data_IF_204183597653
#
_entry.id   IF_204183597653
#
_cell.length_a   1.000
_cell.length_b   1.000
_cell.length_c   1.000
_cell.angle_alpha   90.00
_cell.angle_beta   90.00
_cell.angle_gamma   90.00
#
_symmetry.space_group_name_H-M   'P 1'
#
loop_
_entity.id
_entity.type
_entity.pdbx_description
1 polymer ?
#
# COMPACT_ATOMS: atom_id res chain seq x y z
N UNK A 1 12.51 0.55 -27.03
CA UNK A 1 11.13 1.46 -25.94
C UNK A 1 10.75 2.33 -27.02
N UNK A 2 11.76 3.49 -28.37
CA UNK A 2 11.42 3.79 -29.30
C UNK A 2 9.82 3.53 -29.90
N UNK A 3 9.35 2.56 -30.14
CA UNK A 3 7.93 2.10 -30.93
C UNK A 3 6.98 2.71 -29.74
N UNK A 4 7.00 2.04 -28.41
CA UNK A 4 6.15 3.10 -27.51
C UNK A 4 5.82 4.48 -27.75
N UNK A 5 7.15 5.26 -27.28
CA UNK A 5 7.45 6.47 -26.90
C UNK A 5 7.00 7.04 -28.25
N UNK A 6 6.80 6.62 -29.27
CA UNK A 6 6.26 7.24 -30.62
C UNK A 6 4.61 6.92 -30.85
N UNK A 7 3.99 6.31 -29.76
CA UNK A 7 2.32 6.26 -29.44
C UNK A 7 1.98 7.45 -29.71
N UNK A 8 1.23 8.08 -30.12
CA UNK A 8 0.81 9.38 -30.26
C UNK A 8 -0.23 9.65 -28.77
N UNK A 9 -0.78 8.83 -28.06
CA UNK A 9 -1.36 8.60 -26.62
C UNK A 9 -0.26 8.79 -25.45
N UNK A 10 1.30 8.38 -25.75
CA UNK A 10 2.14 7.71 -24.46
C UNK A 10 2.64 9.16 -24.02
N UNK A 11 2.57 10.28 -24.47
CA UNK A 11 2.89 11.63 -23.94
C UNK A 11 1.40 11.82 -22.72
N UNK A 12 0.35 11.67 -23.31
CA UNK A 12 -1.12 12.24 -22.41
C UNK A 12 -0.79 10.51 -21.27
N UNK A 13 -0.66 9.45 -21.52
CA UNK A 13 -0.35 8.77 -20.65
C UNK A 13 0.45 8.82 -19.20
N UNK A 14 2.28 9.36 -19.90
CA UNK A 14 2.42 9.14 -18.78
C UNK A 14 2.40 10.49 -18.25
N UNK A 15 1.79 12.00 -18.52
CA UNK A 15 1.80 13.15 -17.89
C UNK A 15 0.58 12.68 -16.69
N UNK A 16 -0.47 12.08 -17.36
CA UNK A 16 -1.35 12.14 -16.19
C UNK A 16 -1.04 10.64 -14.84
N UNK A 17 -0.48 9.55 -15.63
CA UNK A 17 0.17 8.78 -14.45
C UNK A 17 1.32 9.16 -13.48
N UNK A 18 2.19 10.31 -14.49
CA UNK A 18 2.95 11.35 -13.13
C UNK A 18 2.13 11.89 -12.12
N UNK A 19 1.07 13.13 -12.69
CA UNK A 19 0.57 13.68 -11.70
C UNK A 19 -0.06 12.79 -10.40
N UNK A 20 -0.34 11.68 -10.97
CA UNK A 20 -0.81 10.65 -9.75
C UNK A 20 -0.15 10.35 -8.88
N UNK A 21 1.04 9.83 -9.21
CA UNK A 21 2.06 9.69 -8.50
C UNK A 21 3.04 10.84 -7.55
N UNK A 22 2.18 11.86 -6.63
CA UNK A 22 2.39 12.89 -5.98
C UNK A 22 3.71 12.76 -5.28
N UNK A 23 4.80 12.43 -6.17
CA UNK A 23 6.23 12.46 -5.97
C UNK A 23 6.82 14.00 -5.62
N UNK A 24 7.07 14.39 -4.69
CA UNK A 24 8.10 15.69 -4.77
C UNK A 24 8.49 16.35 -5.83
N UNK A 25 8.15 16.79 -6.17
CA UNK A 25 9.12 18.11 -7.31
C UNK A 25 10.53 17.60 -7.67
N UNK A 26 11.30 18.10 -6.63
CA UNK A 26 12.70 18.03 -6.74
C UNK A 26 13.15 15.99 -7.17
N UNK A 27 12.20 15.07 -6.04
CA UNK A 27 12.64 13.93 -6.44
C UNK A 27 12.30 13.47 -8.22
N UNK A 28 10.62 14.09 -8.19
CA UNK A 28 10.01 13.96 -9.70
C UNK A 28 10.92 14.32 -10.64
N UNK A 29 12.24 15.31 -10.67
CA UNK A 29 12.97 15.35 -11.95
C UNK A 29 13.92 14.13 -11.70
N UNK A 30 14.80 13.78 -11.03
CA UNK A 30 15.79 13.28 -11.18
C UNK A 30 14.95 11.81 -11.78
N UNK A 31 13.94 11.58 -10.93
CA UNK A 31 13.26 9.70 -11.16
C UNK A 31 12.81 10.02 -12.60
N UNK A 32 12.42 11.10 -13.28
CA UNK A 32 11.55 10.84 -14.31
C UNK A 32 11.80 10.15 -15.47
N UNK A 33 13.38 10.28 -16.15
CA UNK A 33 13.80 9.25 -16.72
C UNK A 33 13.63 7.91 -16.35
N UNK A 34 13.80 7.50 -15.16
CA UNK A 34 13.65 6.00 -14.58
C UNK A 34 12.12 5.75 -14.14
N UNK A 35 11.15 6.42 -14.28
CA UNK A 35 9.65 5.92 -13.64
C UNK A 35 9.44 6.18 -15.76
N UNK A 36 9.89 6.66 -16.63
CA UNK A 36 9.57 6.62 -17.95
C UNK A 36 9.80 5.28 -18.59
N UNK A 37 11.32 4.41 -18.02
CA UNK A 37 11.68 3.70 -18.37
C UNK A 37 11.10 2.25 -17.97
N UNK A 38 10.61 2.37 -16.93
CA UNK A 38 9.74 1.47 -15.90
C UNK A 38 7.83 1.53 -15.85
N UNK A 39 7.98 2.57 -15.03
CA UNK A 39 6.27 2.35 -14.56
C UNK A 39 5.34 2.83 -15.72
N UNK A 40 5.69 4.02 -16.42
CA UNK A 40 4.72 4.13 -17.18
C UNK A 40 5.02 3.81 -19.02
N UNK A 41 5.60 2.78 -18.85
CA UNK A 41 6.41 2.09 -20.31
C UNK A 41 5.36 0.56 -19.75
N UNK A 42 5.46 0.28 -18.81
CA UNK A 42 4.23 -0.83 -18.28
C UNK A 42 3.00 -0.62 -17.96
N UNK A 43 2.60 0.53 -17.35
CA UNK A 43 1.08 1.48 -17.26
C UNK A 43 0.79 1.31 -18.35
N UNK A 44 1.06 1.95 -19.37
CA UNK A 44 0.90 2.28 -21.45
C UNK A 44 0.41 0.73 -21.71
N UNK A 45 1.56 -0.10 -21.66
CA UNK A 45 1.50 -1.36 -22.60
C UNK A 45 0.32 -1.87 -21.96
N UNK A 46 -0.29 -1.81 -20.44
CA UNK A 46 -1.30 -2.33 -20.23
C UNK A 46 -2.32 -2.40 -20.58
N UNK A 47 -2.79 -0.63 -20.56
CA UNK A 47 -4.30 -0.14 -21.06
C UNK A 47 -3.60 -0.51 -22.65
N UNK A 48 -2.77 -0.35 -23.25
CA UNK A 48 -3.27 -0.53 -24.70
C UNK A 48 -3.57 -2.01 -24.98
N UNK A 49 -3.26 -3.26 -24.18
CA UNK A 49 -3.31 -4.20 -24.29
C UNK A 49 -5.01 -4.41 -24.00
N UNK A 50 -5.56 -3.56 -23.01
CA UNK A 50 -6.70 -3.68 -22.92
C UNK A 50 -7.77 -2.97 -24.00
N UNK A 51 -7.15 -1.78 -24.47
CA UNK A 51 -8.22 -1.40 -25.85
C UNK A 51 -8.02 -1.95 -26.45
N UNK A 52 -7.29 -3.77 -27.04
CA UNK A 52 -7.74 -4.73 -27.65
C UNK A 52 -8.72 -5.81 -27.23
N UNK A 53 -9.04 -5.46 -26.10
CA UNK A 53 -10.48 -6.52 -25.58
C UNK A 53 -11.56 -5.48 -25.03
N UNK A 54 -11.28 -4.50 -24.53
CA UNK A 54 -12.46 -3.37 -24.45
C UNK A 54 -12.01 -1.98 -24.14
N UNK A 55 -12.06 -1.20 -24.69
CA UNK A 55 -11.92 0.27 -24.54
C UNK A 55 -12.45 0.99 -23.68
N UNK A 56 -13.56 0.45 -23.50
CA UNK A 56 -14.97 1.53 -22.89
C UNK A 56 -14.77 0.72 -21.38
N UNK A 57 -14.84 -0.41 -21.15
CA UNK A 57 -14.76 -0.94 -20.13
C UNK A 57 -14.34 -1.84 -19.39
N UNK A 58 -14.08 -1.57 -18.04
CA UNK A 58 -12.75 -3.14 -17.36
C UNK A 58 -13.69 -3.19 -16.20
N UNK A 59 -14.09 -4.91 -15.40
CA UNK A 59 -14.33 -4.69 -14.68
C UNK A 59 -13.44 -4.89 -13.56
N UNK A 60 -13.75 -4.59 -12.08
CA UNK A 60 -12.71 -4.48 -10.41
C UNK A 60 -11.95 -5.97 -10.88
N UNK A 61 -10.83 -5.95 -10.65
CA UNK A 61 -9.43 -6.70 -10.98
C UNK A 61 -10.24 -7.88 -9.54
N UNK A 62 -10.46 -7.18 -8.54
CA UNK A 62 -10.87 -7.88 -6.87
C UNK A 62 -12.41 -8.55 -6.80
N UNK A 63 -13.17 -8.15 -7.87
CA UNK A 63 -14.22 -9.15 -7.77
C UNK A 63 -14.51 -10.34 -8.65
N UNK A 64 -13.46 -10.93 -8.93
CA UNK A 64 -13.68 -12.04 -9.98
C UNK A 64 -14.46 -13.44 -9.46
N UNK A 65 -14.76 -12.97 -8.27
CA UNK A 65 -15.57 -13.66 -7.69
C UNK A 65 -17.17 -13.47 -7.16
N UNK A 66 -17.37 -12.12 -7.42
CA UNK A 66 -18.98 -11.46 -7.41
C UNK A 66 -19.56 -12.01 -8.53
N UNK A 67 -21.07 -12.48 -8.39
CA UNK A 67 -21.79 -12.37 -9.78
C UNK A 67 -22.00 -11.38 -10.34
N UNK A 68 -22.20 -9.89 -9.89
CA UNK A 68 -22.09 -9.00 -9.95
C UNK A 68 -20.85 -8.08 -10.44
N UNK A 69 -19.68 -7.82 -10.90
CA UNK A 69 -18.60 -7.19 -10.65
C UNK A 69 -18.68 -5.25 -10.45
N UNK A 70 -18.34 -4.64 -10.08
CA UNK A 70 -17.95 -3.78 -10.16
C UNK A 70 -17.34 -3.38 -11.88
N UNK A 71 -18.02 -2.59 -12.30
CA UNK A 71 -17.34 -1.94 -13.74
C UNK A 71 -16.94 -0.29 -13.89
N UNK A 72 -15.87 -0.43 -14.72
CA UNK A 72 -15.11 1.12 -14.52
C UNK A 72 -14.68 1.26 -16.16
N UNK A 73 -15.73 2.81 -16.34
CA UNK A 73 -15.67 3.79 -18.16
C UNK A 73 -13.98 4.00 -17.75
N UNK A 74 -13.71 3.99 -18.81
CA UNK A 74 -12.18 4.33 -19.08
C UNK A 74 -11.76 4.46 -20.49
N UNK A 75 -12.77 5.14 -21.31
CA UNK A 75 -12.61 5.81 -22.60
C UNK A 75 -12.45 7.14 -22.49
N UNK A 76 -13.08 7.72 -21.29
CA UNK A 76 -12.67 9.66 -21.11
C UNK A 76 -14.03 10.02 -21.28
N UNK A 77 -15.18 9.11 -21.02
CA UNK A 77 -16.46 9.89 -21.36
C UNK A 77 -16.74 10.75 -22.19
N UNK A 78 -16.49 10.52 -23.93
CA UNK A 78 -16.92 11.32 -25.05
C UNK A 78 -18.21 11.76 -25.12
N UNK A 79 -19.38 11.25 -24.23
CA UNK A 79 -20.66 11.89 -23.97
C UNK A 79 -20.58 13.06 -23.30
N UNK A 80 -19.77 13.16 -22.08
CA UNK A 80 -19.16 14.62 -21.43
C UNK A 80 -19.06 15.50 -22.45
N UNK A 81 -18.68 15.71 -23.92
CA UNK A 81 -18.55 16.51 -24.85
C UNK A 81 -17.22 17.44 -24.37
N UNK A 82 -16.59 17.99 -25.05
CA UNK A 82 -15.21 18.77 -25.12
C UNK A 82 -14.48 18.26 -26.43
N UNK A 83 -13.40 18.98 -26.31
CA UNK A 83 -11.97 18.59 -27.13
C UNK A 83 -11.74 17.52 -27.41
N UNK A 84 -10.62 17.13 -28.39
CA UNK A 84 -10.08 15.09 -28.22
C UNK A 84 -9.44 15.23 -27.22
N UNK A 85 -8.58 16.24 -27.40
CA UNK A 85 -7.38 15.98 -26.10
C UNK A 85 -8.00 16.26 -24.63
N UNK A 86 -9.22 16.94 -24.21
CA UNK A 86 -9.65 16.66 -23.37
C UNK A 86 -10.56 15.23 -22.71
N UNK A 87 -10.99 14.98 -23.95
CA UNK A 87 -11.01 13.08 -23.92
C UNK A 87 -9.98 11.91 -23.52
N UNK A 88 -9.35 12.22 -24.24
CA UNK A 88 -7.69 11.90 -24.24
C UNK A 88 -7.45 11.83 -22.55
N UNK A 89 -7.55 13.15 -22.24
CA UNK A 89 -7.08 13.45 -20.56
C UNK A 89 -7.78 12.85 -19.44
N UNK A 90 -8.96 13.00 -19.77
CA UNK A 90 -10.17 12.47 -19.05
C UNK A 90 -9.75 11.05 -18.87
N UNK A 91 -9.40 10.06 -20.09
CA UNK A 91 -9.54 8.57 -20.34
C UNK A 91 -7.90 8.21 -19.76
N UNK A 92 -6.60 9.00 -19.63
CA UNK A 92 -5.59 8.81 -19.53
C UNK A 92 -5.31 9.00 -17.48
N UNK A 93 -6.19 9.90 -17.58
CA UNK A 93 -6.48 10.63 -15.86
C UNK A 93 -7.18 9.00 -15.10
N UNK A 94 -8.33 8.79 -15.34
CA UNK A 94 -9.11 7.26 -14.99
C UNK A 94 -7.97 6.56 -14.81
N UNK A 95 -7.47 6.02 -16.21
CA UNK A 95 -6.41 4.89 -16.06
C UNK A 95 -5.45 4.55 -14.93
N UNK A 96 -4.81 5.88 -14.65
CA UNK A 96 -3.56 6.00 -14.15
C UNK A 96 -4.27 6.09 -12.34
N UNK A 97 -5.58 7.09 -12.16
CA UNK A 97 -6.42 6.54 -10.80
C UNK A 97 -6.65 5.04 -10.76
N UNK A 98 -6.88 4.07 -11.36
CA UNK A 98 -7.20 2.76 -11.39
C UNK A 98 -6.32 2.06 -11.28
N UNK A 99 -5.11 2.57 -11.83
CA UNK A 99 -3.35 1.65 -12.13
C UNK A 99 -3.22 1.92 -10.21
N UNK A 100 -3.43 3.39 -9.50
CA UNK A 100 -3.23 3.70 -8.24
C UNK A 100 -3.85 2.78 -7.25
N UNK A 101 -5.03 2.82 -7.85
CA UNK A 101 -6.21 2.25 -6.85
C UNK A 101 -5.54 0.91 -6.87
N UNK A 102 -5.78 -0.08 -8.00
CA UNK A 102 -5.46 -1.56 -7.70
C UNK A 102 -3.83 -1.97 -7.47
N UNK A 103 -3.07 -1.18 -8.07
CA UNK A 103 -1.73 -1.40 -7.89
C UNK A 103 -0.72 -0.44 -7.09
N UNK A 104 -1.07 0.98 -6.23
CA UNK A 104 -0.89 1.69 -5.73
C UNK A 104 0.43 1.43 -4.68
N UNK A 105 0.62 0.80 -4.17
CA UNK A 105 1.48 -0.27 -3.19
C UNK A 105 2.54 -0.59 -3.77
N UNK A 106 2.31 -1.80 -5.14
CA UNK A 106 3.31 -1.89 -6.07
C UNK A 106 3.88 -1.16 -6.70
N UNK A 107 3.14 -0.28 -7.24
CA UNK A 107 3.62 0.94 -8.04
C UNK A 107 4.41 2.04 -6.85
N UNK A 108 4.48 2.22 -5.75
CA UNK A 108 5.35 2.97 -4.45
C UNK A 108 6.08 2.08 -4.18
N UNK A 109 6.28 1.21 -4.10
CA UNK A 109 7.59 -0.03 -3.73
C UNK A 109 8.37 0.34 -4.56
N UNK A 110 8.00 0.44 -6.29
CA UNK A 110 8.98 0.62 -7.49
C UNK A 110 9.94 2.21 -7.07
N UNK A 111 8.75 3.20 -6.91
CA UNK A 111 9.39 3.98 -6.75
C UNK A 111 10.86 4.06 -5.13
N UNK A 112 10.39 3.72 -4.39
CA UNK A 112 10.91 3.92 -3.34
C UNK A 112 12.56 3.20 -3.88
N UNK A 113 12.64 2.06 -4.78
CA UNK A 113 13.64 1.22 -5.50
C UNK A 113 14.33 2.47 -6.29
N UNK A 114 13.48 3.33 -7.00
CA UNK A 114 13.91 3.96 -7.83
C UNK A 114 15.15 5.67 -7.24
N UNK A 115 14.32 6.03 -6.23
CA UNK A 115 14.91 6.99 -5.23
C UNK A 115 16.07 6.53 -4.68
N UNK A 116 15.89 5.34 -4.11
CA UNK A 116 17.88 4.26 -3.66
C UNK A 116 18.27 4.31 -4.44
N UNK A 117 17.75 4.14 -5.54
CA UNK A 117 19.16 3.75 -6.82
C UNK A 117 19.56 5.36 -7.33
N UNK A 118 18.54 6.32 -7.29
CA UNK A 118 19.33 7.73 -7.72
C UNK A 118 19.91 8.02 -6.32
N UNK A 119 19.80 8.03 -5.71
CA UNK A 119 20.20 8.22 -4.09
C UNK A 119 21.82 7.83 -3.91
N UNK A 120 21.80 6.45 -4.27
CA UNK A 120 22.90 5.54 -3.84
C UNK A 120 24.02 5.65 -4.98
N UNK A 121 23.67 6.49 -6.54
CA UNK A 121 24.19 5.88 -7.74
C UNK A 121 24.43 4.60 -8.34
N UNK A 122 23.41 4.17 -8.40
CA UNK A 122 23.58 2.46 -8.53
C UNK A 122 23.65 2.47 -9.83
N UNK A 123 25.34 1.46 -10.16
CA UNK A 123 26.34 1.64 -11.49
C UNK A 123 25.05 1.05 -12.32
N UNK A 124 23.99 0.29 -12.47
CA UNK A 124 23.35 -0.17 -13.30
C UNK A 124 22.63 0.87 -13.94
N UNK A 125 22.31 2.04 -13.34
CA UNK A 125 21.54 3.24 -14.61
C UNK A 125 21.93 3.77 -15.54
N UNK A 126 23.61 3.62 -15.04
CA UNK A 126 24.33 3.84 -16.73
C UNK A 126 24.59 2.85 -17.62
N UNK A 127 23.79 1.45 -17.14
CA UNK A 127 23.91 0.70 -18.57
C UNK A 127 22.52 1.05 -18.80
N UNK A 128 22.79 1.54 -20.11
CA UNK A 128 21.72 2.45 -21.30
C UNK A 128 21.13 1.29 -22.20
N UNK A 129 20.67 1.11 -23.12
CA UNK A 129 20.07 0.66 -24.08
C UNK A 129 20.26 1.52 -24.79
N UNK A 130 20.27 1.12 -26.92
CA UNK A 130 20.40 2.10 -28.37
C UNK A 130 18.96 3.29 -28.03
N UNK A 131 18.51 3.04 -27.01
CA UNK A 131 17.13 4.33 -27.41
C UNK A 131 17.35 4.99 -25.69
N UNK A 132 18.95 4.62 -24.80
CA UNK A 132 18.76 5.81 -23.81
C UNK A 132 18.13 5.18 -22.32
N UNK A 133 17.85 4.51 -22.09
CA UNK A 133 17.55 3.84 -20.87
C UNK A 133 17.61 2.77 -20.61
N UNK A 134 17.64 2.86 -19.13
CA UNK A 134 18.27 1.36 -17.99
C UNK A 134 18.25 0.74 -18.55
N UNK A 135 19.18 -0.91 -19.01
CA UNK A 135 18.71 -1.90 -19.62
C UNK A 135 17.78 -3.10 -18.43
N UNK A 136 18.56 -2.60 -17.35
CA UNK A 136 17.79 -3.12 -16.40
C UNK A 136 16.11 -3.01 -16.08
N UNK A 137 15.99 -2.18 -16.09
CA UNK A 137 14.15 -1.26 -16.25
C UNK A 137 13.36 -1.95 -17.15
N UNK A 138 14.28 -2.11 -18.83
CA UNK A 138 13.40 -2.51 -20.29
C UNK A 138 13.38 -3.67 -20.04
N UNK A 139 13.78 -4.63 -19.57
CA UNK A 139 13.68 -5.84 -19.33
C UNK A 139 12.74 -6.24 -18.44
N UNK A 140 12.28 -5.46 -17.65
CA UNK A 140 11.06 -6.28 -16.84
C UNK A 140 9.96 -5.56 -17.94
N UNK A 141 9.08 -6.81 -18.33
CA UNK A 141 8.18 -6.64 -19.42
C UNK A 141 6.86 -6.17 -18.41
N UNK A 142 6.38 -5.89 -17.05
CA UNK A 142 4.95 -6.31 -16.68
C UNK A 142 5.38 -5.78 -15.17
N UNK A 143 4.63 -5.48 -14.23
CA UNK A 143 4.59 -4.59 -13.05
C UNK A 143 5.36 -5.56 -11.76
N UNK A 144 5.05 -6.86 -11.93
CA UNK A 144 5.17 -8.07 -11.13
C UNK A 144 7.30 -7.98 -11.47
N UNK A 145 7.45 -8.06 -12.43
CA UNK A 145 8.72 -7.85 -12.79
C UNK A 145 9.64 -6.74 -11.85
N UNK A 146 9.03 -5.68 -12.56
CA UNK A 146 9.28 -4.46 -11.31
C UNK A 146 9.60 -4.67 -9.76
N UNK A 147 8.09 -5.33 -9.49
CA UNK A 147 8.62 -5.49 -8.00
C UNK A 147 9.13 -6.11 -7.31
N UNK A 148 9.41 -7.25 -8.30
CA UNK A 148 10.42 -8.49 -7.81
C UNK A 148 12.01 -7.77 -7.94
N UNK A 149 12.49 -6.82 -8.79
CA UNK A 149 13.60 -6.13 -8.89
C UNK A 149 13.55 -5.34 -7.89
N UNK A 150 12.95 -4.47 -7.16
CA UNK A 150 12.46 -3.61 -6.61
C UNK A 150 13.06 -4.30 -4.95
N UNK A 151 12.14 -5.30 -4.98
CA UNK A 151 12.55 -6.05 -3.51
C UNK A 151 13.77 -6.59 -3.58
N UNK A 152 14.33 -7.36 -4.89
CA UNK A 152 15.86 -7.63 -4.42
C UNK A 152 16.83 -6.48 -3.99
N UNK A 153 16.62 -5.21 -5.42
CA UNK A 153 17.46 -4.01 -4.76
C UNK A 153 17.58 -3.27 -3.32
N UNK A 154 16.10 -3.38 -2.74
CA UNK A 154 15.80 -3.15 -1.35
C UNK A 154 16.07 -4.18 -0.33
N UNK A 155 16.46 -5.48 -0.08
CA UNK A 155 16.77 -6.39 0.81
C UNK A 155 17.53 -5.97 1.65
N UNK A 156 19.14 -5.50 1.22
CA UNK A 156 20.06 -4.95 2.29
C UNK A 156 19.69 -3.96 2.88
N UNK A 157 19.04 -2.82 2.23
CA UNK A 157 19.00 -1.67 2.84
C UNK A 157 17.41 -1.95 3.51
N UNK A 158 16.84 -2.65 3.86
CA UNK A 158 15.59 -2.97 4.35
C UNK A 158 15.96 -3.75 5.95
N UNK A 159 16.79 -5.16 5.40
CA UNK A 159 17.52 -5.67 6.63
C UNK A 159 18.52 -4.96 7.50
N UNK A 160 18.95 -3.46 7.09
CA UNK A 160 20.02 -2.85 7.49
C UNK A 160 19.30 -1.44 8.44
N UNK A 161 17.88 -0.92 8.30
CA UNK A 161 17.07 0.04 8.55
C UNK A 161 16.39 -0.77 9.86
N UNK A 162 16.04 -1.81 9.24
CA UNK A 162 14.93 -2.57 10.37
C UNK A 162 15.53 -2.83 11.87
N UNK A 163 17.00 -3.23 11.19
CA UNK A 163 17.90 -3.56 12.51
C UNK A 163 18.38 -2.53 13.28
N UNK A 164 18.94 -1.10 12.99
CA UNK A 164 18.30 -0.36 13.04
C UNK A 164 17.70 0.75 13.86
N UNK A 165 16.12 0.38 13.99
CA UNK A 165 15.32 0.96 14.58
C UNK A 165 15.15 0.51 15.42
N UNK A 166 15.56 1.09 17.05
CA UNK A 166 15.53 0.48 18.42
C UNK A 166 13.91 0.79 18.73
N UNK A 167 13.54 0.18 19.59
CA UNK A 167 12.19 0.16 19.76
C UNK A 167 12.11 0.28 21.81
N UNK A 168 11.65 1.03 22.10
CA UNK A 168 10.60 1.24 22.99
C UNK A 168 10.02 -0.06 23.39
N UNK A 169 9.72 -0.13 24.86
CA UNK A 169 9.08 -1.47 25.50
C UNK A 169 7.63 -1.21 25.28
N UNK A 170 7.15 -0.17 24.65
CA UNK A 170 5.89 0.05 24.73
C UNK A 170 5.00 0.40 23.04
N UNK A 171 6.36 0.30 22.57
CA UNK A 171 6.10 0.34 21.24
C UNK A 171 5.48 -0.98 20.44
N UNK A 172 5.76 -2.11 20.92
CA UNK A 172 5.33 -3.19 20.28
C UNK A 172 4.57 -4.17 21.64
N UNK A 173 3.23 -5.25 21.42
CA UNK A 173 2.87 -5.52 22.31
C UNK A 173 2.33 -6.81 21.86
N UNK A 174 2.71 -8.44 22.62
CA UNK A 174 2.28 -9.92 22.33
C UNK A 174 0.88 -9.37 22.68
N UNK A 175 -0.17 -9.53 21.70
CA UNK A 175 -1.51 -9.15 22.56
C UNK A 175 -2.29 -10.65 22.52
N UNK A 176 -1.76 -11.57 21.86
CA UNK A 176 -2.15 -12.78 21.63
C UNK A 176 -0.95 -13.96 21.46
N UNK A 177 -1.30 -14.84 21.74
CA UNK A 177 -1.01 -16.55 21.58
C UNK A 177 -1.87 -17.11 20.13
N UNK A 178 -1.46 -17.61 18.88
CA UNK A 178 -2.26 -17.66 17.88
C UNK A 178 -2.04 -19.39 18.37
N UNK A 179 -1.31 -20.02 18.83
CA UNK A 179 -1.02 -21.19 18.99
C UNK A 179 0.53 -22.11 17.68
N UNK A 180 0.93 -22.98 18.39
CA UNK A 180 1.91 -23.87 17.52
C UNK A 180 2.95 -22.60 17.16
N UNK A 181 3.14 -21.74 18.34
CA UNK A 181 4.41 -20.86 18.93
C UNK A 181 4.18 -19.39 17.73
N UNK A 182 3.11 -19.37 17.52
CA UNK A 182 2.42 -18.10 16.22
C UNK A 182 2.65 -16.90 17.48
N UNK A 183 2.80 -15.90 17.25
CA UNK A 183 2.36 -15.00 18.25
C UNK A 183 1.48 -13.89 17.20
N UNK A 184 0.21 -12.81 17.92
CA UNK A 184 -0.37 -11.77 17.60
C UNK A 184 -0.05 -10.63 18.24
N UNK A 185 1.34 -9.67 17.90
CA UNK A 185 1.72 -8.73 17.81
C UNK A 185 1.10 -7.00 17.68
N UNK A 186 1.03 -6.65 18.69
CA UNK A 186 0.02 -4.73 18.07
C UNK A 186 1.23 -3.89 17.78
N UNK A 187 1.19 -3.33 17.50
CA UNK A 187 2.48 -2.21 17.00
C UNK A 187 1.91 -0.50 16.88
N UNK A 188 1.81 -0.26 18.12
CA UNK A 188 1.54 1.10 18.83
C UNK A 188 2.06 2.45 18.14
N UNK A 189 3.06 2.69 17.71
CA UNK A 189 3.96 3.50 16.99
C UNK A 189 3.92 3.67 15.38
N UNK A 190 4.22 4.54 14.77
CA UNK A 190 4.83 4.69 13.55
C UNK A 190 6.32 4.07 13.72
N UNK A 191 7.09 3.94 14.23
CA UNK A 191 8.75 3.60 14.34
C UNK A 191 8.00 1.87 14.37
N UNK A 192 7.67 1.57 15.44
CA UNK A 192 7.38 -0.02 15.23
C UNK A 192 6.54 -0.57 13.99
N UNK A 193 5.95 0.32 13.12
CA UNK A 193 4.95 0.07 12.09
C UNK A 193 6.53 -0.08 10.72
N UNK A 194 6.85 1.09 10.90
CA UNK A 194 8.39 1.39 10.07
C UNK A 194 9.13 -0.18 9.96
N UNK A 195 9.76 -0.28 10.96
CA UNK A 195 10.61 -1.74 11.28
C UNK A 195 9.83 -3.13 10.74
N UNK A 196 8.68 -3.25 11.57
CA UNK A 196 7.96 -4.11 10.98
C UNK A 196 7.76 -4.44 9.18
N UNK A 197 6.99 -3.14 8.86
CA UNK A 197 7.49 -3.32 7.25
C UNK A 197 8.64 -2.91 6.73
N UNK A 198 9.69 -3.05 7.01
CA UNK A 198 10.93 -3.42 6.87
C UNK A 198 11.65 -4.59 6.86
N UNK A 199 10.88 -5.30 7.93
CA UNK A 199 11.26 -7.02 7.98
C UNK A 199 10.67 -7.25 7.39
N UNK A 200 9.13 -7.14 6.82
CA UNK A 200 8.51 -8.18 6.01
C UNK A 200 8.19 -7.32 4.82
N UNK A 201 9.40 -6.18 4.26
CA UNK A 201 9.09 -5.92 3.02
C UNK A 201 7.83 -5.46 2.56
N UNK A 202 6.91 -4.93 3.25
CA UNK A 202 5.72 -4.55 2.81
C UNK A 202 5.31 -3.15 3.13
N UNK A 203 4.01 -2.84 2.50
CA UNK A 203 4.33 -1.34 2.31
C UNK A 203 3.63 -0.27 3.44
N UNK A 204 3.65 -1.09 4.99
CA UNK A 204 3.60 -0.22 5.90
C UNK A 204 4.43 0.80 6.17
N UNK A 205 5.50 1.27 5.56
CA UNK A 205 6.45 1.98 5.59
C UNK A 205 5.94 3.72 5.21
N UNK A 206 5.24 3.73 4.44
CA UNK A 206 4.57 5.22 3.45
C UNK A 206 3.39 6.15 4.74
N UNK A 207 3.51 7.49 4.55
CA UNK A 207 2.98 8.15 5.24
C UNK A 207 1.30 8.46 6.11
N UNK A 208 0.48 7.80 5.34
CA UNK A 208 -0.96 7.68 5.79
C UNK A 208 -0.88 6.67 7.67
N UNK A 209 -0.13 5.42 7.30
CA UNK A 209 -0.68 4.75 8.18
C UNK A 209 -0.05 4.98 9.79
N UNK A 210 0.76 6.40 10.04
CA UNK A 210 1.26 6.88 10.91
C UNK A 210 0.69 8.19 11.31
N UNK A 211 -0.67 8.32 10.43
CA UNK A 211 -1.82 9.20 10.52
C UNK A 211 -2.73 8.53 11.31
N UNK A 212 -3.57 7.40 10.49
CA UNK A 212 -4.42 6.48 10.90
C UNK A 212 -3.82 5.46 12.46
N UNK A 213 -2.57 5.52 12.89
CA UNK A 213 -2.04 5.56 13.76
C UNK A 213 -2.37 6.02 15.36
N UNK A 214 -3.02 7.11 15.06
CA UNK A 214 -3.81 8.67 15.80
C UNK A 214 -5.14 8.19 15.78
N UNK A 215 -5.71 7.90 15.01
CA UNK A 215 -6.76 7.33 14.57
C UNK A 215 -7.32 6.00 14.94
N UNK A 216 -8.25 6.25 16.57
CA UNK A 216 -8.61 5.24 17.53
C UNK A 216 -9.82 3.61 16.77
N UNK A 217 -9.78 4.38 15.21
CA UNK A 217 -10.62 3.29 14.14
C UNK A 217 -9.53 2.15 13.87
N UNK A 218 -8.11 2.66 13.85
CA UNK A 218 -7.13 2.21 13.55
C UNK A 218 -6.47 1.06 14.20
N UNK A 219 -5.87 -0.44 13.93
CA UNK A 219 -5.11 -1.40 15.00
C UNK A 219 -4.36 -2.26 13.84
N UNK A 220 -2.68 -2.06 14.05
CA UNK A 220 -2.12 -2.81 13.43
C UNK A 220 -1.17 -3.81 14.27
N UNK A 221 -1.40 -4.69 13.28
CA UNK A 221 -0.72 -5.92 14.11
C UNK A 221 0.20 -7.05 12.95
N UNK A 222 0.79 -7.65 13.69
CA UNK A 222 2.28 -8.33 12.97
C UNK A 222 1.88 -10.08 13.71
N UNK A 223 1.91 -10.93 12.64
CA UNK A 223 1.59 -12.17 13.05
C UNK A 223 2.85 -12.97 12.64
N UNK A 224 3.89 -13.37 13.93
CA UNK A 224 4.97 -13.99 13.65
C UNK A 224 4.80 -15.07 14.30
N UNK A 225 6.05 -15.80 13.64
CA UNK A 225 6.29 -17.55 13.82
C UNK A 225 6.93 -17.48 15.24
N UNK A 226 7.45 -18.77 15.15
CA UNK A 226 8.15 -19.72 16.36
C UNK A 226 9.77 -18.65 16.71
N UNK A 227 10.28 -18.53 16.08
CA UNK A 227 11.40 -17.49 15.46
C UNK A 227 11.03 -15.92 16.13
N UNK A 228 9.74 -15.57 16.77
CA UNK A 228 9.52 -14.20 16.37
C UNK A 228 9.65 -13.53 14.81
N UNK A 229 9.94 -14.00 13.54
CA UNK A 229 10.10 -13.59 12.89
C UNK A 229 8.63 -12.89 12.04
N UNK A 230 8.44 -12.11 11.48
CA UNK A 230 7.22 -11.77 11.38
C UNK A 230 7.04 -12.04 9.38
N UNK A 231 5.53 -12.47 9.90
CA UNK A 231 4.79 -13.31 8.75
C UNK A 231 3.92 -13.19 7.73
N UNK A 232 3.21 -12.40 8.31
CA UNK A 232 1.94 -11.20 7.78
C UNK A 232 1.67 -10.34 8.75
N UNK A 233 1.28 -9.40 7.91
CA UNK A 233 0.67 -7.91 8.66
C UNK A 233 -0.88 -7.88 8.95
N UNK A 234 -1.61 -7.48 10.11
CA UNK A 234 -3.37 -6.86 9.80
C UNK A 234 -3.38 -5.77 10.27
N UNK A 235 -4.10 -5.31 9.04
CA UNK A 235 -4.72 -3.97 9.45
C UNK A 235 -6.29 -4.25 9.96
N UNK A 236 -6.80 -3.48 10.91
CA UNK A 236 -8.37 -3.30 11.32
C UNK A 236 -8.07 -1.92 11.47
N UNK A 237 -9.65 -1.85 10.71
CA UNK A 237 -10.57 -0.87 11.03
C UNK A 237 -11.74 -0.64 11.29
N UNK A 238 -12.16 -0.02 12.85
CA UNK A 238 -13.37 -0.31 13.28
C UNK A 238 -14.07 -2.00 14.02
N UNK A 239 -13.17 -2.14 14.23
CA UNK A 239 -13.32 -3.83 14.54
C UNK A 239 -13.42 -4.84 13.27
N UNK A 240 -13.09 -4.26 11.82
CA UNK A 240 -13.31 -5.36 10.57
C UNK A 240 -11.69 -5.48 10.38
N UNK A 241 -11.44 -6.39 9.69
CA UNK A 241 -10.02 -6.78 8.97
C UNK A 241 -9.94 -6.03 7.69
N UNK A 242 -9.54 -4.77 7.69
CA UNK A 242 -9.57 -3.91 6.45
C UNK A 242 -8.49 -4.48 5.20
N UNK A 243 -7.09 -4.92 6.34
CA UNK A 243 -6.17 -5.76 5.28
C UNK A 243 -5.44 -6.92 6.30
N UNK A 244 -5.24 -7.71 5.06
CA UNK A 244 -4.26 -9.03 5.42
C UNK A 244 -3.19 -9.42 4.81
N UNK A 245 -2.22 -9.36 4.61
CA UNK A 245 -0.83 -9.47 3.68
C UNK A 245 0.25 -9.80 4.60
N UNK A 246 0.95 -11.02 3.65
CA UNK A 246 1.96 -11.57 4.05
C UNK A 246 3.41 -10.52 3.29
N UNK A 247 4.30 -11.34 3.25
CA UNK A 247 5.54 -10.74 3.05
C UNK A 247 5.37 -10.09 1.47
N UNK A 248 5.81 -8.84 1.15
CA UNK A 248 6.25 -8.16 -0.08
C UNK A 248 4.39 -8.16 0.01
N UNK A 249 3.51 -7.73 0.15
CA UNK A 249 1.94 -7.54 0.14
C UNK A 249 1.55 -8.40 -0.87
N UNK A 250 2.07 -10.02 -0.73
CA UNK A 250 1.37 -11.06 -0.83
C UNK A 250 0.39 -11.33 -0.13
N UNK A 251 -0.78 -12.47 -0.83
CA UNK A 251 -1.56 -13.29 -0.23
C UNK A 251 -1.15 -13.82 1.47
N UNK A 252 -1.87 -13.81 2.18
CA UNK A 252 -1.20 -14.83 3.80
C UNK A 252 -1.05 -16.21 3.17
N UNK A 253 -0.53 -16.87 3.69
CA UNK A 253 -0.53 -18.74 3.88
C UNK A 253 -1.81 -18.65 4.34
N UNK A 254 -2.19 -19.90 3.68
CA UNK A 254 -3.99 -20.15 4.16
C UNK A 254 -3.79 -20.42 5.44
N UNK A 255 -2.58 -21.60 6.04
CA UNK A 255 -2.68 -21.66 7.80
C UNK A 255 -2.88 -20.05 8.65
N UNK A 256 -2.36 -19.54 7.98
CA UNK A 256 -2.30 -18.20 8.76
C UNK A 256 -3.65 -17.56 8.83
N UNK A 257 -4.56 -17.87 7.55
CA UNK A 257 -6.02 -17.50 7.92
C UNK A 257 -6.30 -18.35 9.03
N UNK A 258 -6.39 -19.32 8.99
CA UNK A 258 -6.83 -20.44 9.76
C UNK A 258 -6.40 -20.18 11.46
N UNK A 259 -5.32 -19.77 11.57
CA UNK A 259 -4.76 -19.32 12.98
C UNK A 259 -5.20 -17.70 13.43
N UNK A 260 -5.59 -16.95 12.08
CA UNK A 260 -6.42 -15.92 12.59
C UNK A 260 -8.10 -15.48 12.33
N UNK A 261 -8.44 -16.53 11.89
CA UNK A 261 -9.55 -16.41 12.13
C UNK A 261 -10.54 -16.40 13.15
N UNK A 262 -10.13 -17.24 14.28
CA UNK A 262 -10.86 -17.46 15.65
C UNK A 262 -10.71 -16.11 16.54
N UNK A 263 -9.81 -14.91 15.72
CA UNK A 263 -9.66 -13.71 16.50
C UNK A 263 -10.67 -12.88 16.04
N UNK A 264 -11.45 -13.27 15.05
CA UNK A 264 -12.48 -12.38 13.84
C UNK A 264 -13.52 -11.98 15.27
N UNK A 265 -13.67 -12.34 16.13
CA UNK A 265 -15.06 -12.18 17.25
C UNK A 265 -14.35 -11.77 18.05
N UNK A 266 -12.59 -11.80 18.64
CA UNK A 266 -12.25 -11.08 19.41
C UNK A 266 -11.79 -9.34 19.42
N UNK A 267 -11.38 -8.99 18.46
CA UNK A 267 -11.28 -7.89 17.72
C UNK A 267 -12.54 -6.57 18.29
N UNK A 268 -13.71 -6.85 18.54
CA UNK A 268 -14.69 -6.12 19.04
C UNK A 268 -14.42 -5.84 20.62
N UNK A 269 -13.37 -7.32 21.54
CA UNK A 269 -13.00 -7.32 22.83
C UNK A 269 -11.83 -6.25 22.93
N UNK A 270 -11.09 -6.56 21.86
CA UNK A 270 -9.47 -5.94 22.04
C UNK A 270 -9.96 -4.19 21.85
N UNK A 271 -10.61 -3.70 21.27
CA UNK A 271 -11.10 -2.25 21.00
C UNK A 271 -11.27 -1.56 22.55
N UNK A 272 -12.53 -2.37 22.82
CA UNK A 272 -12.67 -2.07 24.76
C UNK A 272 -11.58 -1.88 25.70
N UNK A 273 -10.26 -2.50 24.92
CA UNK A 273 -9.27 -2.69 26.06
C UNK A 273 -8.40 -1.54 25.52
N UNK A 274 -8.29 -1.34 24.79
CA UNK A 274 -7.22 -0.07 24.08
C UNK A 274 -7.77 1.40 24.21
N UNK A 275 -9.25 1.54 24.28
CA UNK A 275 -9.82 2.52 24.81
C UNK A 275 -9.75 3.05 26.65
N UNK A 276 -9.28 1.79 26.73
CA UNK A 276 -9.18 1.83 28.32
C UNK A 276 -7.72 2.42 29.02
N UNK A 277 -6.99 2.74 28.52
CA UNK A 277 -5.46 2.76 28.46
C UNK A 277 -5.04 4.47 28.71
N UNK A 278 -5.93 5.39 28.39
CA UNK A 278 -6.29 6.86 29.07
C UNK A 278 -7.19 6.70 30.27
N UNK A 279 -7.53 6.06 30.80
CA UNK A 279 -8.71 6.44 31.98
C UNK A 279 -7.52 7.05 33.83
N UNK A 280 -6.86 8.07 33.28
CA UNK A 280 -6.51 8.31 34.95
C UNK A 280 -7.12 10.06 34.56
N UNK A 281 -8.64 10.26 35.22
CA UNK A 281 -8.73 9.32 36.52
C UNK A 281 -10.04 8.87 37.30
N UNK A 282 -10.16 8.35 37.95
CA UNK A 282 -10.06 8.17 39.63
C UNK A 282 -11.78 8.14 39.64
N UNK A 283 -12.52 6.96 40.45
CA UNK A 283 -13.88 6.98 41.02
C UNK A 283 -14.38 7.80 42.02
N UNK A 284 -15.33 8.36 41.62
CA UNK A 284 -16.40 9.57 43.10
C UNK A 284 -18.22 8.51 43.16
N UNK A 285 -17.89 8.72 44.40
CA UNK A 285 -18.85 7.51 44.94
C UNK A 285 -20.31 8.06 44.97
N UNK A 286 -21.07 6.97 44.60
CA UNK A 286 -22.66 6.74 45.20
C UNK A 286 -22.88 7.65 46.17
N UNK A 287 -23.58 8.72 46.25
CA UNK A 287 -24.60 9.05 47.23
C UNK A 287 -25.99 8.82 47.07
N UNK A 288 -26.72 7.94 47.18
CA UNK A 288 -28.30 8.11 47.23
C UNK A 288 -28.51 9.38 48.32
N UNK A 289 -29.00 10.35 48.19
CA UNK A 289 -30.11 10.41 49.43
C UNK A 289 -31.38 11.14 48.81
N UNK A 290 -33.03 10.76 49.09
CA UNK A 290 -33.76 11.11 48.88
C UNK A 290 -33.93 11.95 49.47
N UNK A 291 -34.91 13.38 48.94
CA UNK A 291 -36.42 14.04 49.68
C UNK A 291 -36.72 14.85 48.56
N UNK A 292 -38.32 14.59 48.70
CA UNK A 292 -39.14 15.94 48.04
C UNK A 292 -39.13 17.44 48.38
N UNK A 293 -39.06 18.10 47.98
CA UNK A 293 -40.42 19.31 48.26
C UNK A 293 -40.80 19.47 46.57
N UNK A 294 -42.47 20.34 47.27
CA UNK A 294 -43.07 20.52 46.41
C UNK A 294 -42.86 21.56 45.81
N UNK A 295 -44.14 22.45 44.59
CA UNK A 295 -44.70 23.44 44.58
C UNK A 295 -43.82 24.51 43.55
N UNK A 296 -44.21 25.30 42.70
CA UNK A 296 -45.81 25.72 42.12
C UNK A 296 -45.41 25.53 40.31
#
# INVERSE_FOLDING_TARGET
MSKLTAHSEFGAAAYQFIRELDVPAHLQIALTPLIMASLIRVHFRFWLAQNVEDAGFIPDPDAQFDHDPQWFQIDGWPEKGGSAEDVLARKWSERARLTMRWYGVHVWHVIDWLTVAEEADHAWRYRLDDDGYPVKLTKCSDLARLVAEATKGLRDRNEKIGGEIVLGPREEERVADLGVGYSLVQMHTPAALRREGYRMHNCLKSGDYGRNLIDQDFSYFSVRNPQDKPVATIEVERNDISQFFGPCNAKPADHLIDLVSPLAGLWQTLSNRAAGRFAADGPGPQNNDNRHVRRV
#
